data_IF_263584238984
#
_entry.id   IF_263584238984
#
_cell.length_a   1.000
_cell.length_b   1.000
_cell.length_c   1.000
_cell.angle_alpha   90.00
_cell.angle_beta   90.00
_cell.angle_gamma   90.00
#
_symmetry.space_group_name_H-M   'P 1'
#
loop_
_entity.id
_entity.type
_entity.pdbx_description
1 polymer ?
#
# COMPACT_ATOMS: atom_id res chain seq x y z
N UNK A 1 -12.22 6.58 -24.53
CA UNK A 1 -11.91 6.89 -23.09
C UNK A 1 -12.51 8.37 -23.28
N UNK A 2 -13.47 8.97 -21.52
CA UNK A 2 -13.58 9.58 -21.09
C UNK A 2 -12.01 10.43 -20.69
N UNK A 3 -11.89 11.84 -20.44
CA UNK A 3 -10.62 12.23 -20.31
C UNK A 3 -11.31 13.29 -19.08
N UNK A 4 -11.00 13.37 -18.03
CA UNK A 4 -11.13 14.36 -16.46
C UNK A 4 -10.02 14.72 -16.43
N UNK A 5 -9.95 16.16 -15.95
CA UNK A 5 -9.29 16.82 -15.26
C UNK A 5 -8.63 16.39 -14.29
N UNK A 6 -7.49 16.66 -13.48
CA UNK A 6 -7.19 16.84 -11.99
C UNK A 6 -8.09 17.61 -11.28
N UNK A 7 -8.70 18.69 -11.63
CA UNK A 7 -9.30 19.43 -10.74
C UNK A 7 -11.11 18.63 -10.25
N UNK A 8 -11.14 18.05 -11.69
CA UNK A 8 -12.72 17.32 -11.72
C UNK A 8 -12.45 16.45 -10.52
N UNK A 9 -11.34 15.37 -10.62
CA UNK A 9 -11.52 14.18 -9.94
C UNK A 9 -11.33 15.07 -9.00
N UNK A 10 -10.18 15.94 -8.45
CA UNK A 10 -10.32 16.51 -6.79
C UNK A 10 -11.39 16.62 -5.88
N UNK A 11 -12.01 17.26 -6.99
CA UNK A 11 -13.38 18.29 -5.94
C UNK A 11 -14.18 17.06 -5.55
N UNK A 12 -14.17 15.28 -7.04
CA UNK A 12 -15.12 14.22 -6.74
C UNK A 12 -14.46 13.55 -5.66
N UNK A 13 -13.63 13.82 -5.44
CA UNK A 13 -13.15 12.87 -4.42
C UNK A 13 -13.27 12.96 -3.36
N UNK A 14 -12.95 14.41 -2.96
CA UNK A 14 -13.04 15.24 -1.65
C UNK A 14 -14.56 15.33 -1.17
N UNK A 15 -15.26 15.56 -1.89
CA UNK A 15 -16.63 15.58 -2.17
C UNK A 15 -17.19 14.07 -1.58
N UNK A 16 -16.66 12.98 -1.92
CA UNK A 16 -16.76 11.45 -1.15
C UNK A 16 -16.29 11.74 0.14
N UNK A 17 -14.68 11.97 0.07
CA UNK A 17 -14.28 11.76 1.64
C UNK A 17 -15.15 12.42 2.53
N UNK A 18 -16.11 14.08 2.26
CA UNK A 18 -16.66 14.58 3.16
C UNK A 18 -17.48 14.28 3.35
N UNK A 19 -18.70 13.30 2.39
CA UNK A 19 -19.81 12.81 2.26
C UNK A 19 -19.84 11.31 3.62
N UNK A 20 -18.22 10.83 3.27
CA UNK A 20 -18.23 9.80 4.43
C UNK A 20 -17.88 10.08 5.87
N UNK A 21 -17.85 12.04 5.88
CA UNK A 21 -17.71 12.61 7.47
C UNK A 21 -16.40 12.60 7.76
N UNK A 22 -14.99 12.77 6.99
CA UNK A 22 -14.05 13.21 7.31
C UNK A 22 -13.99 15.08 7.45
N UNK A 23 -13.60 15.34 8.14
CA UNK A 23 -12.63 16.60 8.47
C UNK A 23 -12.30 17.36 7.09
N UNK A 24 -12.36 18.49 7.01
CA UNK A 24 -12.05 19.19 5.67
C UNK A 24 -10.37 19.01 5.10
N UNK A 25 -9.62 19.27 6.64
CA UNK A 25 -8.13 18.68 6.32
C UNK A 25 -7.69 17.34 5.36
N UNK A 26 -8.69 16.18 6.48
CA UNK A 26 -8.43 14.72 6.31
C UNK A 26 -8.61 14.37 4.74
N UNK A 27 -10.11 15.17 4.51
CA UNK A 27 -10.47 14.82 3.04
C UNK A 27 -9.79 15.37 2.03
N UNK A 28 -8.97 16.50 2.14
CA UNK A 28 -7.94 17.23 1.24
C UNK A 28 -6.62 16.01 1.17
N UNK A 29 -6.13 15.95 2.12
CA UNK A 29 -5.19 14.79 2.56
C UNK A 29 -5.21 13.72 1.54
N UNK A 30 -6.21 12.98 2.36
CA UNK A 30 -6.96 11.90 1.35
C UNK A 30 -7.05 11.63 -0.12
N UNK A 31 -7.60 13.46 -0.41
CA UNK A 31 -7.92 13.52 -2.25
C UNK A 31 -6.21 13.47 -2.52
N UNK A 32 -5.24 14.04 -1.99
CA UNK A 32 -4.14 14.38 -2.97
C UNK A 32 -3.42 13.14 -2.96
N UNK A 33 -3.93 12.47 -1.89
CA UNK A 33 -3.09 11.10 -1.73
C UNK A 33 -3.18 10.10 -2.86
N UNK A 34 -4.39 10.03 -2.85
CA UNK A 34 -5.24 9.00 -4.03
C UNK A 34 -5.22 9.88 -5.82
N UNK A 35 -5.14 11.07 -5.46
CA UNK A 35 -5.10 11.28 -7.09
C UNK A 35 -3.42 11.31 -7.85
N UNK A 36 -2.18 11.18 -6.25
CA UNK A 36 -0.79 11.26 -6.73
C UNK A 36 -1.01 9.88 -7.17
N UNK A 37 -1.65 8.69 -6.85
CA UNK A 37 -1.70 7.45 -7.96
C UNK A 37 -2.02 7.64 -9.42
N UNK A 38 -3.17 8.84 -9.27
CA UNK A 38 -3.39 8.33 -11.18
C UNK A 38 -2.22 9.54 -12.03
N UNK A 39 -1.83 10.44 -10.87
CA UNK A 39 -0.72 11.41 -11.51
C UNK A 39 0.28 10.81 -12.19
N UNK A 40 0.44 9.89 -11.26
CA UNK A 40 1.52 8.93 -11.85
C UNK A 40 1.77 7.29 -12.78
N UNK A 41 0.13 7.31 -13.16
CA UNK A 41 0.04 6.54 -14.16
C UNK A 41 -0.07 5.07 -13.43
N UNK A 42 -0.61 5.18 -11.80
CA UNK A 42 -1.05 4.26 -11.11
C UNK A 42 -2.48 3.63 -10.88
N UNK A 43 -2.66 3.57 -12.26
CA UNK A 43 -4.21 3.71 -12.45
C UNK A 43 -4.96 2.50 -11.06
N UNK A 44 -4.29 1.40 -10.73
CA UNK A 44 -4.91 0.11 -10.23
C UNK A 44 -5.27 1.11 -8.51
N UNK A 45 -4.77 2.21 -8.30
CA UNK A 45 -4.53 2.43 -6.76
C UNK A 45 -4.77 4.73 -6.53
N UNK A 46 -5.32 4.59 -8.32
CA UNK A 46 -6.29 6.12 -7.83
C UNK A 46 -7.72 5.92 -7.59
N UNK A 47 -8.21 7.09 -8.35
CA UNK A 47 -9.91 7.37 -7.83
C UNK A 47 -10.66 6.05 -8.27
N UNK A 48 -9.80 4.98 -9.12
CA UNK A 48 -10.59 3.49 -9.13
C UNK A 48 -10.66 2.96 -7.54
N UNK A 49 -10.07 3.32 -6.81
CA UNK A 49 -9.90 2.49 -5.71
C UNK A 49 -11.27 3.33 -4.65
N UNK A 50 -11.50 4.53 -4.83
CA UNK A 50 -12.14 5.81 -4.29
C UNK A 50 -13.84 4.80 -3.65
N UNK A 51 -14.03 3.07 -4.58
CA UNK A 51 -15.35 3.12 -4.36
C UNK A 51 -15.40 1.90 -2.78
N UNK A 52 -13.75 1.59 -3.21
CA UNK A 52 -12.87 0.30 -1.86
C UNK A 52 -13.25 0.75 -0.67
N UNK A 53 -12.85 2.32 -0.79
CA UNK A 53 -13.02 3.30 0.70
C UNK A 53 -14.36 3.93 1.13
N UNK A 54 -15.25 3.78 0.48
CA UNK A 54 -16.91 3.71 0.78
C UNK A 54 -17.02 2.77 1.47
N UNK A 55 -16.92 1.54 0.47
CA UNK A 55 -17.20 -0.16 1.34
C UNK A 55 -17.04 -0.75 3.04
N UNK A 56 -15.65 0.08 2.67
CA UNK A 56 -14.80 -0.67 4.24
C UNK A 56 -15.48 0.49 5.10
N UNK A 57 -15.85 2.42 4.82
CA UNK A 57 -16.79 2.68 5.95
C UNK A 57 -17.80 2.43 5.80
N UNK A 58 -18.57 2.17 4.74
CA UNK A 58 -19.81 1.46 5.44
C UNK A 58 -20.39 0.25 5.65
N UNK A 59 -18.96 -0.75 6.17
CA UNK A 59 -18.36 -1.82 6.73
C UNK A 59 -18.32 -1.33 8.20
N UNK A 60 -17.73 -0.19 8.89
CA UNK A 60 -17.40 0.51 9.86
C UNK A 60 -16.14 0.04 10.10
N UNK A 61 -15.26 0.01 8.93
CA UNK A 61 -13.81 -0.70 9.29
C UNK A 61 -13.12 0.60 9.13
N UNK A 62 -13.44 1.55 8.41
CA UNK A 62 -12.85 3.12 8.74
C UNK A 62 -13.57 3.82 9.66
N UNK A 63 -12.67 4.39 10.02
CA UNK A 63 -13.00 5.57 11.20
C UNK A 63 -12.83 7.23 10.37
N UNK A 64 -13.79 8.01 9.49
CA UNK A 64 -13.82 9.11 8.94
C UNK A 64 -13.31 10.12 9.93
N UNK A 65 -13.07 9.80 11.25
CA UNK A 65 -12.47 10.90 12.10
C UNK A 65 -11.44 10.67 12.67
N UNK A 66 -10.22 9.83 12.01
CA UNK A 66 -9.49 8.96 13.22
C UNK A 66 -8.90 10.03 14.12
N UNK A 67 -8.80 9.71 15.61
CA UNK A 67 -8.07 10.23 16.53
C UNK A 67 -6.78 10.21 16.82
N UNK A 68 -5.53 9.90 15.54
CA UNK A 68 -4.55 9.58 15.07
C UNK A 68 -3.62 9.92 16.52
N UNK A 69 -2.73 9.01 16.90
CA UNK A 69 -1.56 9.19 18.23
C UNK A 69 -0.59 8.41 17.97
N UNK A 70 0.36 9.08 18.53
CA UNK A 70 1.70 8.12 19.01
C UNK A 70 1.64 7.98 20.37
N UNK A 71 1.24 6.46 20.08
CA UNK A 71 1.68 5.77 21.49
C UNK A 71 3.00 5.20 22.42
N UNK A 72 4.13 5.37 21.52
CA UNK A 72 5.39 5.30 22.48
C UNK A 72 6.16 6.17 20.83
N UNK A 73 7.42 6.51 21.61
CA UNK A 73 8.53 7.11 21.12
C UNK A 73 9.66 7.72 21.64
N UNK A 74 10.84 7.79 20.96
CA UNK A 74 12.02 8.12 21.18
C UNK A 74 12.21 9.42 20.20
N UNK A 75 13.69 9.83 20.35
CA UNK A 75 14.29 11.09 19.81
C UNK A 75 14.48 10.57 17.83
N UNK A 76 14.11 9.24 17.61
CA UNK A 76 14.17 8.91 16.88
C UNK A 76 13.57 7.62 16.06
N UNK A 77 12.61 7.74 16.59
CA UNK A 77 11.61 6.29 16.83
C UNK A 77 10.20 6.64 17.08
N UNK A 78 8.96 6.18 16.66
CA UNK A 78 7.40 6.44 16.92
C UNK A 78 7.27 5.07 16.79
N UNK A 79 5.95 5.06 17.55
CA UNK A 79 4.55 3.70 17.18
C UNK A 79 3.39 4.55 17.33
N UNK A 80 2.39 4.62 16.46
CA UNK A 80 1.33 5.34 16.33
C UNK A 80 0.32 4.13 16.10
N UNK A 81 -1.38 4.74 16.44
CA UNK A 81 -2.44 4.07 16.23
C UNK A 81 -2.80 4.60 15.77
N UNK A 82 -3.79 4.37 14.32
CA UNK A 82 -4.31 4.83 13.05
C UNK A 82 -5.51 5.45 14.04
N UNK A 83 -6.59 4.49 15.08
CA UNK A 83 -7.50 4.72 15.50
C UNK A 83 -8.50 4.31 13.95
N UNK A 84 -8.17 3.02 13.58
CA UNK A 84 -8.52 2.56 12.10
C UNK A 84 -8.85 3.58 11.19
N UNK A 85 -8.24 4.63 11.48
CA UNK A 85 -8.38 5.81 10.35
C UNK A 85 -8.17 5.42 8.38
N UNK A 86 -8.42 6.07 7.67
CA UNK A 86 -8.14 6.23 6.26
C UNK A 86 -6.75 6.19 6.41
N UNK A 87 -5.93 4.91 6.15
CA UNK A 87 -4.28 5.06 5.14
C UNK A 87 -3.73 5.84 4.94
N UNK A 88 -5.00 7.16 3.68
CA UNK A 88 -4.41 8.01 2.82
C UNK A 88 -4.37 8.94 3.76
N UNK A 89 -4.96 9.13 5.54
CA UNK A 89 -4.51 10.21 6.50
C UNK A 89 -3.30 9.86 7.31
N UNK A 90 -3.43 8.22 7.44
CA UNK A 90 -2.70 7.89 8.89
C UNK A 90 -1.54 7.89 8.03
N UNK A 91 -1.24 7.90 6.80
CA UNK A 91 0.78 7.26 6.45
C UNK A 91 1.07 9.09 6.63
N UNK A 92 0.57 9.73 5.53
CA UNK A 92 0.91 10.84 5.31
C UNK A 92 1.39 11.61 6.95
N UNK A 93 1.07 11.63 7.94
CA UNK A 93 0.50 11.83 9.60
C UNK A 93 2.11 11.02 9.91
N UNK A 94 2.08 9.96 9.82
CA UNK A 94 3.01 9.14 10.22
C UNK A 94 4.66 9.53 9.79
N UNK A 95 4.56 9.91 8.26
CA UNK A 95 6.06 10.20 7.78
C UNK A 95 6.56 11.71 8.18
N UNK A 96 5.25 12.27 8.16
CA UNK A 96 5.56 13.59 8.85
C UNK A 96 6.16 13.46 10.07
N UNK A 97 5.86 12.97 11.42
CA UNK A 97 6.85 12.36 12.21
C UNK A 97 8.07 11.74 12.23
N UNK A 98 8.17 11.12 11.22
CA UNK A 98 9.18 10.79 10.84
C UNK A 98 10.29 11.68 10.34
N UNK A 99 10.06 12.47 9.18
CA UNK A 99 10.97 13.72 9.04
C UNK A 99 10.89 14.45 10.04
N UNK A 100 9.98 15.06 11.02
CA UNK A 100 10.92 16.01 12.19
C UNK A 100 11.32 15.05 13.38
N UNK A 101 11.54 13.74 13.03
CA UNK A 101 12.94 12.79 14.04
C UNK A 101 13.71 13.00 13.22
N UNK A 102 13.61 12.97 11.95
CA UNK A 102 15.13 12.39 11.39
C UNK A 102 15.75 14.25 11.32
N UNK A 103 15.18 15.56 11.62
CA UNK A 103 15.89 16.26 11.82
C UNK A 103 17.11 16.42 13.03
N UNK A 104 15.82 15.74 14.22
CA UNK A 104 16.49 16.05 15.52
C UNK A 104 17.81 14.89 15.86
N UNK A 105 17.59 13.66 15.28
CA UNK A 105 18.29 12.54 15.50
C UNK A 105 19.38 11.90 14.40
N UNK A 106 18.73 12.33 13.09
CA UNK A 106 19.54 12.11 11.36
C UNK A 106 18.85 11.51 10.70
N UNK A 107 17.81 10.17 11.76
CA UNK A 107 16.57 9.39 11.45
C UNK A 107 15.70 9.44 11.70
N UNK A 108 14.68 8.98 11.30
CA UNK A 108 13.42 8.68 12.08
C UNK A 108 12.54 7.25 11.14
N UNK A 109 12.29 6.72 12.29
CA UNK A 109 11.48 5.39 12.45
C UNK A 109 10.52 5.33 12.91
N UNK A 110 8.95 5.04 11.94
CA UNK A 110 7.35 5.11 12.32
C UNK A 110 7.05 3.91 12.11
N UNK A 111 6.14 3.20 12.96
CA UNK A 111 5.51 2.11 12.65
C UNK A 111 4.14 2.25 13.34
N UNK A 112 3.03 1.55 12.12
CA UNK A 112 2.17 2.20 12.29
C UNK A 112 0.61 0.67 12.38
N UNK A 113 0.40 0.88 13.87
CA UNK A 113 -0.83 -0.04 13.95
C UNK A 113 -2.01 0.95 13.49
N UNK A 114 -3.39 -0.31 13.39
CA UNK A 114 -4.78 0.24 13.42
C UNK A 114 -5.30 0.70 12.35
N UNK A 115 -4.48 0.84 11.32
CA UNK A 115 -4.61 1.36 9.82
C UNK A 115 -5.57 0.63 9.08
N UNK A 116 -6.03 2.14 7.89
CA UNK A 116 -6.00 1.19 6.73
C UNK A 116 -5.08 1.35 5.34
N UNK A 117 -5.93 0.69 3.95
CA UNK A 117 -5.03 1.29 3.08
C UNK A 117 -4.81 2.40 2.55
N UNK A 118 -3.48 2.45 2.30
CA UNK A 118 -2.63 3.84 2.61
C UNK A 118 -2.46 4.54 0.93
N UNK A 119 -3.15 3.67 -0.35
CA UNK A 119 -2.79 4.19 -1.85
C UNK A 119 -1.90 4.19 -2.05
N UNK A 120 -0.74 4.60 -2.68
CA UNK A 120 0.66 4.28 -2.88
C UNK A 120 1.67 4.53 -2.26
N UNK A 121 2.99 3.52 -1.99
CA UNK A 121 3.84 3.42 -1.15
C UNK A 121 4.98 5.59 -1.50
N UNK A 122 4.63 5.34 -2.76
CA UNK A 122 5.80 6.13 -3.14
C UNK A 122 5.04 7.70 -2.73
N UNK A 123 3.55 8.21 -2.55
CA UNK A 123 3.38 9.24 -1.97
C UNK A 123 3.88 9.46 -0.45
N UNK A 124 4.36 8.69 0.23
CA UNK A 124 4.41 8.81 1.86
C UNK A 124 6.47 8.80 1.39
N UNK A 125 6.71 8.18 0.72
CA UNK A 125 8.38 8.23 0.87
C UNK A 125 8.64 9.58 0.38
N UNK A 126 8.13 10.30 -0.66
CA UNK A 126 8.37 11.50 -1.61
C UNK A 126 7.94 12.83 -0.77
N UNK A 127 7.37 12.47 0.24
CA UNK A 127 7.27 13.63 1.35
C UNK A 127 8.67 13.96 2.04
N UNK A 128 9.46 12.90 2.16
CA UNK A 128 10.99 13.37 2.81
C UNK A 128 11.52 14.58 1.33
N UNK A 129 11.57 13.75 0.28
CA UNK A 129 12.04 14.80 -0.88
C UNK A 129 12.18 16.67 -0.54
N UNK A 130 11.03 17.40 -0.27
CA UNK A 130 10.70 18.62 -0.05
C UNK A 130 11.42 18.83 1.51
N UNK A 131 12.28 18.14 2.04
CA UNK A 131 13.32 18.37 2.97
C UNK A 131 14.79 17.93 2.93
N UNK A 132 15.18 17.82 1.33
CA UNK A 132 16.28 17.00 1.34
C UNK A 132 16.35 16.12 2.34
N UNK A 133 15.66 14.94 2.56
CA UNK A 133 15.93 13.78 2.95
C UNK A 133 15.47 12.38 2.09
N UNK A 134 16.49 11.06 2.66
CA UNK A 134 16.08 9.80 1.99
C UNK A 134 14.28 9.35 2.60
N UNK A 135 13.47 9.10 1.81
CA UNK A 135 12.05 8.91 2.40
C UNK A 135 12.22 7.48 2.01
N UNK A 136 11.51 6.56 2.95
CA UNK A 136 10.89 5.17 2.70
C UNK A 136 9.36 4.48 3.39
N UNK A 137 9.00 4.00 2.62
CA UNK A 137 7.78 3.62 3.14
C UNK A 137 7.50 2.08 2.64
N UNK A 138 6.71 1.56 3.58
CA UNK A 138 6.26 0.38 3.39
C UNK A 138 4.90 -0.55 3.66
N UNK A 139 3.70 -0.99 3.52
CA UNK A 139 2.63 -1.57 4.28
C UNK A 139 2.65 -2.82 4.17
N UNK A 140 1.98 -3.89 4.75
CA UNK A 140 1.47 -5.19 4.41
C UNK A 140 0.21 -4.97 3.91
N UNK A 141 -0.38 -5.90 3.59
CA UNK A 141 -2.08 -6.45 2.79
C UNK A 141 -2.47 -7.57 3.72
N UNK A 142 -3.10 -8.05 2.80
CA UNK A 142 -4.27 -8.90 3.24
C UNK A 142 -3.39 -10.25 2.51
N UNK A 143 -3.41 -11.72 3.15
CA UNK A 143 -2.89 -13.23 2.68
C UNK A 143 -3.20 -13.02 1.26
N UNK A 144 -2.62 -13.16 0.13
CA UNK A 144 -2.56 -13.41 -1.27
C UNK A 144 -1.52 -13.67 -2.01
N UNK A 145 -0.38 -13.95 -1.62
CA UNK A 145 0.66 -14.51 -1.80
C UNK A 145 1.29 -15.75 -0.77
N UNK A 146 1.62 -16.61 -2.03
CA UNK A 146 2.35 -17.83 -1.19
C UNK A 146 3.72 -17.97 -0.95
N UNK A 147 4.50 -18.02 0.32
CA UNK A 147 6.03 -18.61 0.40
C UNK A 147 6.34 -19.07 -0.70
N UNK A 148 7.69 -18.94 -1.00
CA UNK A 148 8.65 -19.89 -1.97
C UNK A 148 8.46 -20.73 -1.86
N UNK A 149 8.15 -22.66 -2.54
CA UNK A 149 8.02 -23.77 -2.11
C UNK A 149 6.28 -24.16 -1.07
N UNK A 150 5.56 -22.87 -1.16
CA UNK A 150 4.47 -23.31 -0.36
C UNK A 150 3.33 -23.15 -1.04
N UNK A 151 1.90 -23.58 -0.92
CA UNK A 151 0.52 -23.32 -1.45
C UNK A 151 -0.60 -22.43 -0.55
N UNK A 152 -0.22 -22.08 0.05
CA UNK A 152 -0.89 -21.97 0.92
C UNK A 152 -0.46 -20.05 1.24
N UNK A 153 -1.44 -19.29 0.73
CA UNK A 153 -1.43 -17.85 1.34
C UNK A 153 -0.81 -17.57 2.45
N UNK A 154 -0.17 -16.67 3.01
CA UNK A 154 0.64 -16.15 4.31
C UNK A 154 0.75 -14.19 3.93
N UNK A 155 1.55 -14.10 2.98
CA UNK A 155 1.68 -12.54 2.74
C UNK A 155 0.86 -11.63 2.22
N UNK A 156 1.02 -10.26 1.99
CA UNK A 156 -0.04 -9.63 1.02
C UNK A 156 0.98 -9.01 -0.15
N UNK A 157 0.79 -8.02 -0.79
CA UNK A 157 1.56 -7.67 -2.27
C UNK A 157 2.69 -6.77 -1.59
N UNK A 158 2.36 -6.15 -0.29
CA UNK A 158 3.81 -5.83 0.45
C UNK A 158 4.34 -5.28 -0.23
N UNK A 159 4.32 -3.57 -0.38
CA UNK A 159 5.13 -2.75 -1.28
C UNK A 159 6.18 -2.32 -0.69
N UNK A 160 7.23 -1.78 -1.17
CA UNK A 160 8.17 -1.12 -1.03
C UNK A 160 8.20 0.25 -1.47
N UNK A 161 8.62 1.34 -1.23
CA UNK A 161 8.76 2.31 -2.09
C UNK A 161 9.84 2.96 -1.06
N UNK A 162 11.16 3.73 -1.66
CA UNK A 162 12.16 4.65 -1.74
C UNK A 162 12.25 5.73 -2.59
N UNK A 163 12.50 6.83 -2.03
CA UNK A 163 12.67 8.32 -2.72
C UNK A 163 14.06 8.51 -2.30
N UNK A 164 14.88 9.30 -3.33
CA UNK A 164 16.10 10.00 -2.95
C UNK A 164 16.27 11.40 -3.85
N UNK A 165 16.61 12.14 -3.03
CA UNK A 165 16.92 13.23 -3.67
C UNK A 165 18.12 13.12 -4.42
N UNK A 166 18.68 14.44 -5.55
CA UNK A 166 19.25 14.11 -6.44
C UNK A 166 19.61 15.33 -7.03
N UNK A 167 19.89 16.54 -5.92
CA UNK A 167 20.06 17.80 -6.54
C UNK A 167 19.38 18.26 -7.40
N UNK A 168 20.59 18.53 -8.79
CA UNK A 168 19.72 19.01 -10.12
C UNK A 168 19.09 17.87 -11.00
N UNK A 169 19.11 17.03 -10.77
CA UNK A 169 18.56 15.65 -11.79
C UNK A 169 17.13 15.11 -10.77
N UNK A 170 15.87 14.93 -11.58
CA UNK A 170 15.11 14.62 -10.88
C UNK A 170 15.31 13.39 -10.11
N UNK A 171 14.65 13.24 -8.42
CA UNK A 171 14.63 12.52 -7.66
C UNK A 171 14.70 11.13 -8.05
N UNK A 172 15.17 10.11 -7.31
CA UNK A 172 15.04 8.88 -8.01
C UNK A 172 13.93 8.32 -6.75
N UNK A 173 12.33 7.67 -7.54
CA UNK A 173 11.80 7.26 -6.92
C UNK A 173 11.25 5.97 -7.14
N UNK A 174 11.28 4.76 -6.86
CA UNK A 174 11.17 3.19 -6.52
C UNK A 174 10.05 3.06 -5.56
N UNK A 175 8.61 2.74 -6.60
CA UNK A 175 7.98 2.51 -5.48
C UNK A 175 7.45 0.74 -6.34
N UNK A 176 7.20 -0.27 -5.60
CA UNK A 176 7.23 -1.82 -6.46
C UNK A 176 7.01 -2.50 -5.20
N UNK A 177 5.51 -3.93 -6.01
CA UNK A 177 5.46 -4.69 -4.76
C UNK A 177 6.01 -5.31 -4.94
N UNK A 178 6.20 -6.74 -3.88
CA UNK A 178 7.22 -7.63 -3.49
C UNK A 178 6.66 -8.68 -4.28
N UNK A 179 5.79 -8.63 -5.48
CA UNK A 179 4.91 -9.35 -5.90
C UNK A 179 5.51 -9.10 -7.50
N UNK A 180 5.38 -9.79 -8.10
CA UNK A 180 5.73 -9.73 -10.18
C UNK A 180 4.54 -8.84 -10.46
N UNK A 181 3.13 -8.63 -9.96
CA UNK A 181 2.43 -7.20 -10.51
C UNK A 181 1.55 -7.33 -8.96
N UNK A 182 1.01 -6.24 -9.54
CA UNK A 182 -0.53 -5.55 -8.49
C UNK A 182 -1.45 -6.41 -8.76
N UNK A 183 -2.27 -7.06 -7.57
CA UNK A 183 -3.86 -7.46 -8.08
C UNK A 183 -4.56 -6.82 -9.09
N UNK A 184 -4.83 -5.22 -9.04
CA UNK A 184 -5.50 -4.88 -9.99
C UNK A 184 -4.69 -5.05 -11.25
N UNK A 185 -3.78 -5.36 -11.72
CA UNK A 185 -4.13 -5.73 -13.56
C UNK A 185 -4.33 -7.12 -13.35
N UNK A 186 -4.48 -7.92 -12.66
CA UNK A 186 -5.35 -9.26 -12.71
C UNK A 186 -6.36 -9.03 -12.30
N UNK A 187 -7.40 -8.21 -12.20
CA UNK A 187 -8.54 -7.60 -12.36
C UNK A 187 -8.69 -6.77 -13.48
N UNK A 188 -7.74 -6.06 -14.37
CA UNK A 188 -7.85 -6.05 -15.52
C UNK A 188 -8.12 -6.84 -16.63
N UNK A 189 -7.12 -8.03 -16.47
CA UNK A 189 -7.03 -8.89 -17.54
C UNK A 189 -8.25 -9.89 -17.19
N UNK A 190 -9.20 -10.08 -16.56
CA UNK A 190 -10.14 -11.24 -15.88
C UNK A 190 -11.46 -9.85 -16.85
N UNK A 191 -11.39 -8.81 -16.30
CA UNK A 191 -12.29 -7.85 -17.04
C UNK A 191 -12.41 -8.05 -19.02
N UNK A 192 -11.04 -8.11 -19.62
CA UNK A 192 -10.62 -8.63 -20.66
C UNK A 192 -10.98 -9.90 -20.98
N UNK A 193 -10.96 -10.93 -20.05
CA UNK A 193 -11.16 -12.54 -20.48
C UNK A 193 -9.63 -12.78 -20.95
N UNK A 194 -8.57 -12.09 -20.88
CA UNK A 194 -7.23 -12.48 -21.45
C UNK A 194 -6.58 -13.23 -19.96
N UNK A 195 -5.58 -14.14 -20.21
CA UNK A 195 -5.04 -14.83 -19.73
C UNK A 195 -3.89 -13.68 -18.85
N UNK A 196 -3.09 -14.32 -17.48
CA UNK A 196 -2.15 -13.99 -16.92
C UNK A 196 -0.82 -14.37 -17.27
N UNK A 197 0.36 -13.39 -17.78
CA UNK A 197 1.72 -14.07 -17.85
C UNK A 197 1.83 -15.09 -16.74
N UNK A 198 2.87 -16.17 -17.23
CA UNK A 198 2.98 -17.54 -16.61
C UNK A 198 3.92 -16.76 -15.38
N UNK A 199 4.13 -17.29 -14.59
CA UNK A 199 5.23 -16.62 -12.80
C UNK A 199 4.51 -15.63 -12.22
N UNK A 200 3.40 -15.22 -12.44
CA UNK A 200 2.96 -14.58 -11.52
C UNK A 200 1.84 -15.27 -10.11
N UNK A 201 1.53 -16.50 -10.88
CA UNK A 201 0.29 -17.09 -9.59
C UNK A 201 0.67 -18.51 -10.44
N UNK A 202 0.12 -19.17 -8.98
CA UNK A 202 0.08 -20.51 -9.36
C UNK A 202 -1.42 -20.92 -8.69
N UNK A 203 -1.98 -22.25 -9.39
CA UNK A 203 -3.43 -22.56 -8.90
C UNK A 203 -3.05 -23.54 -7.44
N UNK A 204 -4.61 -24.04 -7.03
CA UNK A 204 -4.41 -24.57 -5.68
C UNK A 204 -3.66 -25.30 -5.47
N UNK A 205 -3.20 -26.17 -6.36
CA UNK A 205 -2.18 -27.28 -6.42
C UNK A 205 -0.94 -26.63 -6.37
N UNK A 206 -0.81 -25.66 -6.57
CA UNK A 206 1.06 -24.74 -6.04
C UNK A 206 1.40 -25.20 -7.69
N UNK A 207 0.44 -25.46 -8.48
CA UNK A 207 1.23 -25.21 -9.89
C UNK A 207 1.27 -23.64 -10.61
N UNK A 208 2.13 -23.86 -11.80
CA UNK A 208 2.07 -22.52 -12.71
C UNK A 208 0.92 -22.85 -13.60
N UNK A 209 0.13 -21.07 -13.19
CA UNK A 209 -1.00 -20.81 -14.31
C UNK A 209 -1.05 -19.80 -14.93
N UNK A 210 -1.66 -19.91 -16.28
CA UNK A 210 -1.83 -18.45 -16.59
C UNK A 210 -3.60 -17.84 -16.60
N UNK A 211 -4.21 -18.88 -15.73
CA UNK A 211 -5.63 -18.69 -15.89
C UNK A 211 -5.69 -16.97 -15.04
N UNK A 212 -6.43 -15.81 -15.25
CA UNK A 212 -6.32 -14.95 -14.33
C UNK A 212 -7.11 -15.08 -13.30
N UNK A 213 -8.30 -15.82 -13.56
CA UNK A 213 -9.18 -16.58 -12.11
C UNK A 213 -8.25 -16.92 -11.29
N UNK A 214 -7.24 -17.95 -11.39
CA UNK A 214 -6.42 -18.68 -10.80
C UNK A 214 -6.33 -18.25 -9.04
N UNK A 215 -6.13 -17.16 -8.81
CA UNK A 215 -6.06 -16.69 -7.55
C UNK A 215 -7.68 -16.74 -6.62
N UNK A 216 -8.66 -16.26 -7.79
CA UNK A 216 -10.07 -16.43 -7.24
C UNK A 216 -10.39 -17.81 -6.69
N UNK A 217 -9.90 -18.50 -6.94
CA UNK A 217 -10.14 -20.35 -7.48
C UNK A 217 -9.36 -21.05 -6.60
N UNK A 218 -8.63 -20.36 -5.78
CA UNK A 218 -8.22 -21.19 -4.31
C UNK A 218 -6.60 -21.08 -4.21
N UNK A 219 -5.96 -20.50 -5.95
CA UNK A 219 -4.57 -20.50 -5.78
C UNK A 219 -3.86 -19.32 -4.99
N UNK A 220 -2.64 -18.38 -5.80
CA UNK A 220 -1.95 -17.94 -4.80
C UNK A 220 -0.87 -17.24 -5.90
N UNK A 221 -0.76 -15.72 -5.51
CA UNK A 221 0.30 -14.67 -6.04
C UNK A 221 1.74 -15.75 -5.81
N UNK A 222 2.05 -15.30 -6.26
CA UNK A 222 3.94 -15.76 -6.38
C UNK A 222 4.63 -14.58 -5.82
N UNK A 223 5.91 -14.39 -5.29
CA UNK A 223 7.02 -13.41 -4.86
C UNK A 223 7.39 -13.25 -6.10
N UNK A 224 7.87 -12.08 -6.02
CA UNK A 224 8.70 -11.42 -7.15
C UNK A 224 9.94 -12.60 -7.47
N UNK A 225 9.97 -12.40 -8.89
CA UNK A 225 10.78 -13.65 -9.19
C UNK A 225 10.51 -15.04 -9.61
N UNK A 226 8.70 -15.25 -9.42
CA UNK A 226 8.03 -16.68 -9.22
C UNK A 226 8.84 -17.41 -8.44
N UNK A 227 9.12 -18.51 -9.67
CA UNK A 227 9.57 -19.70 -9.30
C UNK A 227 11.21 -19.81 -8.71
N UNK A 228 11.75 -20.83 -8.01
CA UNK A 228 12.89 -21.23 -7.99
C UNK A 228 13.87 -20.75 -8.69
N UNK A 229 14.10 -20.88 -10.43
CA UNK A 229 15.04 -20.45 -11.53
C UNK A 229 15.03 -19.05 -11.39
N UNK A 230 14.47 -18.12 -11.67
CA UNK A 230 14.13 -16.84 -11.89
C UNK A 230 13.86 -16.34 -9.99
N UNK A 231 14.44 -16.59 -9.13
CA UNK A 231 14.56 -15.71 -8.00
C UNK A 231 13.54 -15.47 -7.29
N UNK A 232 12.51 -16.37 -7.12
CA UNK A 232 11.04 -16.37 -6.52
C UNK A 232 11.51 -16.30 -4.61
N UNK A 233 12.76 -16.92 -4.15
CA UNK A 233 12.94 -16.23 -2.83
C UNK A 233 13.29 -14.90 -2.47
N UNK A 234 14.01 -14.09 -3.15
CA UNK A 234 14.25 -13.01 -2.95
C UNK A 234 13.00 -12.61 -2.72
N UNK A 235 11.82 -12.49 -3.49
CA UNK A 235 10.41 -11.59 -3.50
C UNK A 235 10.00 -12.06 -2.52
N UNK A 236 9.93 -13.19 -1.89
CA UNK A 236 9.63 -13.82 -0.84
C UNK A 236 10.17 -13.00 0.58
N UNK A 237 11.75 -13.06 0.65
CA UNK A 237 12.33 -12.47 1.71
C UNK A 237 11.78 -10.76 1.92
N UNK A 238 11.67 -9.87 0.73
CA UNK A 238 11.42 -8.80 0.58
C UNK A 238 9.93 -8.53 1.09
N UNK A 239 9.12 -9.37 0.57
CA UNK A 239 7.84 -9.44 1.21
C UNK A 239 7.38 -10.04 2.51
N UNK A 240 8.12 -10.58 3.02
CA UNK A 240 8.28 -10.99 4.62
C UNK A 240 9.19 -9.71 5.62
N UNK A 241 10.12 -9.16 5.12
CA UNK A 241 10.60 -7.86 5.63
C UNK A 241 9.50 -6.98 5.76
N UNK A 242 9.14 -6.54 4.52
CA UNK A 242 7.75 -5.49 4.52
C UNK A 242 6.75 -6.47 5.96
N UNK A 243 6.10 -7.12 6.22
CA UNK A 243 4.98 -7.86 6.50
C UNK A 243 6.20 -7.15 8.16
N UNK A 244 6.67 -8.05 8.47
CA UNK A 244 7.62 -7.86 10.02
C UNK A 244 7.42 -6.11 10.22
N UNK A 245 8.14 -5.36 9.37
CA UNK A 245 8.36 -4.17 9.78
C UNK A 245 7.51 -3.14 9.68
N UNK A 246 6.01 -3.30 8.88
CA UNK A 246 4.93 -2.81 9.20
C UNK A 246 3.74 -3.02 10.16
N UNK A 247 4.29 -4.54 10.63
CA UNK A 247 3.08 -5.04 11.73
C UNK A 247 3.62 -5.45 13.00
N UNK A 248 4.91 -5.93 13.07
CA UNK A 248 5.05 -6.81 13.81
C UNK A 248 5.59 -5.59 14.82
N UNK A 249 6.48 -4.20 14.21
CA UNK A 249 7.48 -3.71 15.25
C UNK A 249 5.67 -2.82 15.83
N UNK A 250 4.72 -2.54 15.13
CA UNK A 250 3.75 -1.40 15.52
C UNK A 250 2.65 -2.42 16.56
N UNK A 251 2.80 -3.65 16.29
CA UNK A 251 1.79 -4.52 17.11
C UNK A 251 0.26 -5.10 16.43
N UNK A 252 0.72 -4.07 15.15
CA UNK A 252 -0.67 -4.24 13.89
C UNK A 252 -0.77 -6.11 13.61
N UNK A 253 -1.72 -6.39 12.42
CA UNK A 253 -1.55 -7.67 12.20
C UNK A 253 -1.11 -8.39 11.00
N UNK A 254 -0.42 -8.92 11.23
CA UNK A 254 0.60 -9.55 10.14
C UNK A 254 0.57 -11.01 9.33
N UNK A 255 0.94 -11.22 8.10
CA UNK A 255 0.69 -12.67 7.48
C UNK A 255 -0.90 -13.02 7.43
N UNK A 256 -1.17 -14.19 7.71
CA UNK A 256 -2.61 -14.62 7.28
C UNK A 256 -3.39 -14.24 8.93
N UNK A 257 -2.98 -13.57 9.52
CA UNK A 257 -3.80 -12.52 10.34
C UNK A 257 -4.46 -11.17 10.01
N UNK A 258 -3.86 -10.87 8.92
CA UNK A 258 -3.86 -9.51 8.39
C UNK A 258 -5.39 -9.27 7.52
N UNK A 259 -6.28 -8.59 7.73
CA UNK A 259 -7.68 -8.45 7.68
C UNK A 259 -7.43 -8.64 6.30
N UNK A 260 -8.71 -9.20 5.55
CA UNK A 260 -8.91 -9.16 3.59
C UNK A 260 -9.43 -7.38 3.84
N UNK A 261 -9.28 -7.12 2.57
CA UNK A 261 -9.96 -6.00 2.13
C UNK A 261 -11.10 -6.59 1.92
N UNK A 262 -12.38 -5.40 2.61
CA UNK A 262 -13.66 -6.02 1.79
C UNK A 262 -13.80 -6.13 0.44
N UNK A 263 -14.35 -7.19 0.33
CA UNK A 263 -14.84 -7.49 -1.43
C UNK A 263 -15.98 -6.60 -1.36
#
# INVERSE_FOLDING_TARGET
MNHFSYDQLYRFSKDIFLAMGCPEADAETATKTLLSADMRGVDSHGVARLSGYVRLWDKKRINATPKIKIIHETPSTATIDGDAGLGLVVAPFAMKVAIEKAKVAGTGWVAVKNSNHYGIAGYHAMQALDHDMIGMSMTNASPLVSPTFSKERMLGTNPIAVAIPADKQPPFVGDFATTPAANGKLEVLQRKGENAPLGWIQNKEGQSTDDAHGVTQGGAWLPLGGDRLHGGHKGFILGSIVDIFSAVLSGANYGPWAPPFVA
#
